data_IF_982469676527
#
_entry.id   IF_982469676527
#
_cell.length_a   1.000
_cell.length_b   1.000
_cell.length_c   1.000
_cell.angle_alpha   90.00
_cell.angle_beta   90.00
_cell.angle_gamma   90.00
#
_symmetry.space_group_name_H-M   'P 1'
#
loop_
_entity.id
_entity.type
_entity.pdbx_description
1 polymer ?
#
# COMPACT_ATOMS: atom_id res chain seq x y z
N UNK A 1 -7.10 0.77 3.39
CA UNK A 1 -6.08 1.95 3.65
C UNK A 1 -5.20 0.66 3.28
N UNK A 2 -4.20 1.59 2.50
CA UNK A 2 -3.41 0.35 1.47
C UNK A 2 -2.00 1.52 1.34
N UNK A 3 -0.71 0.92 0.53
CA UNK A 3 0.60 1.20 0.48
C UNK A 3 0.60 0.89 -1.03
N UNK A 4 1.37 1.84 -1.65
CA UNK A 4 1.48 2.03 -2.90
C UNK A 4 2.85 0.92 -3.36
N UNK A 5 2.95 0.78 -3.95
CA UNK A 5 3.69 -0.50 -4.64
C UNK A 5 4.26 -0.26 -5.79
N UNK A 6 5.34 -1.09 -6.09
CA UNK A 6 5.89 -0.76 -7.94
C UNK A 6 4.90 -0.47 -8.90
N UNK A 7 4.95 0.18 -9.29
CA UNK A 7 4.14 0.18 -10.61
C UNK A 7 2.53 1.52 -10.36
N UNK A 8 2.70 1.78 -9.32
CA UNK A 8 1.77 2.92 -9.13
C UNK A 8 0.43 2.48 -8.57
N UNK A 9 0.30 1.02 -8.46
CA UNK A 9 -0.29 -0.20 -8.00
C UNK A 9 -0.65 0.06 -6.13
N UNK A 10 -2.15 0.50 -5.56
CA UNK A 10 -2.26 0.09 -4.37
C UNK A 10 -2.37 -1.13 -4.00
N UNK A 11 -1.82 -1.93 -3.13
CA UNK A 11 -1.90 -2.80 -2.60
C UNK A 11 -2.73 -2.56 -1.02
N UNK A 12 -3.78 -2.90 -1.16
CA UNK A 12 -5.00 -3.02 0.49
C UNK A 12 -4.24 -3.74 1.49
N UNK A 13 -4.12 -3.06 2.61
CA UNK A 13 -3.73 -3.69 3.97
C UNK A 13 -5.00 -3.79 4.55
N UNK A 14 -5.54 -3.22 4.91
CA UNK A 14 -6.96 -2.81 5.66
C UNK A 14 -8.32 -2.79 4.60
N UNK A 15 -8.72 -3.68 4.71
CA UNK A 15 -10.22 -3.55 3.81
C UNK A 15 -11.37 -2.58 4.29
N UNK A 16 -12.30 -2.27 3.59
CA UNK A 16 -13.16 -1.26 4.16
C UNK A 16 -14.42 -2.34 5.22
N UNK A 17 -14.75 -1.79 5.87
CA UNK A 17 -15.45 -2.30 7.09
C UNK A 17 -14.89 -2.96 7.85
N UNK A 18 -13.58 -3.15 8.04
CA UNK A 18 -13.04 -3.77 9.27
C UNK A 18 -13.02 -3.18 10.47
N UNK A 19 -13.84 -3.92 11.34
CA UNK A 19 -13.68 -3.78 12.39
C UNK A 19 -12.36 -2.94 13.51
N UNK A 20 -12.64 -1.81 14.26
CA UNK A 20 -11.53 -1.26 14.48
C UNK A 20 -11.95 -2.14 16.45
N UNK A 21 -10.61 -1.88 17.19
CA UNK A 21 -9.00 -1.43 16.44
C UNK A 21 -8.65 -3.02 15.35
N UNK A 22 -7.98 -3.06 14.68
CA UNK A 22 -7.11 -3.47 13.85
C UNK A 22 -6.05 -3.51 13.06
N UNK A 23 -5.27 -4.32 13.10
CA UNK A 23 -4.13 -4.36 12.66
C UNK A 23 -3.36 -5.31 11.78
N UNK A 24 -2.89 -5.02 10.60
CA UNK A 24 -2.39 -6.08 9.28
C UNK A 24 -1.08 -5.81 8.75
N UNK A 25 -0.10 -6.65 9.33
CA UNK A 25 1.01 -6.59 8.58
C UNK A 25 1.59 -7.38 7.19
N UNK A 26 2.06 -6.81 6.43
CA UNK A 26 2.75 -7.58 5.16
C UNK A 26 4.09 -7.21 4.95
N UNK A 27 4.73 -8.06 4.49
CA UNK A 27 6.22 -8.09 4.11
C UNK A 27 6.16 -7.88 2.76
N UNK A 28 6.92 -6.99 2.43
CA UNK A 28 7.35 -6.45 1.14
C UNK A 28 8.80 -6.29 1.12
N UNK A 29 8.85 -7.09 -0.38
CA UNK A 29 10.15 -7.14 -0.90
C UNK A 29 10.73 -6.08 -2.10
N UNK A 30 11.70 -5.64 -2.50
CA UNK A 30 12.60 -4.57 -3.41
C UNK A 30 12.39 -5.00 -4.54
N UNK A 31 11.57 -4.03 -5.48
CA UNK A 31 11.45 -4.30 -6.73
C UNK A 31 12.00 -5.16 -7.90
N UNK A 32 13.48 -4.03 -7.55
CA UNK A 32 15.15 -4.17 -8.11
C UNK A 32 15.90 -4.52 -7.46
N UNK A 33 17.12 -5.23 -7.92
CA UNK A 33 18.48 -5.85 -7.56
C UNK A 33 19.24 -4.21 -7.06
N UNK A 34 19.60 -4.35 -5.94
CA UNK A 34 20.08 -3.44 -5.26
C UNK A 34 19.61 -2.21 -5.10
N UNK A 35 18.52 -2.13 -4.66
CA UNK A 35 17.60 -0.48 -4.66
C UNK A 35 17.72 -0.96 -2.90
N UNK A 36 18.30 0.37 -2.85
CA UNK A 36 19.13 0.86 -1.39
C UNK A 36 18.35 1.75 -0.41
N UNK A 37 16.98 2.24 -1.02
CA UNK A 37 16.11 2.93 -0.34
C UNK A 37 14.36 2.27 -0.89
N UNK A 38 13.35 2.34 0.00
CA UNK A 38 12.23 1.11 -0.33
C UNK A 38 11.52 2.52 0.32
N UNK A 39 10.40 3.60 -0.74
CA UNK A 39 9.68 4.33 -0.44
C UNK A 39 8.06 3.79 -0.01
N UNK A 40 7.67 4.13 1.11
CA UNK A 40 6.57 3.84 1.50
C UNK A 40 5.08 4.88 1.35
N UNK A 41 4.35 5.02 0.63
CA UNK A 41 3.72 5.62 0.80
C UNK A 41 2.19 5.08 0.65
N UNK A 42 1.50 5.57 1.93
CA UNK A 42 0.02 5.44 2.55
C UNK A 42 -1.12 5.86 1.42
N UNK A 43 -1.63 5.24 1.04
CA UNK A 43 -3.24 5.99 0.44
C UNK A 43 -4.82 5.08 1.36
N UNK A 44 -5.65 5.73 1.06
CA UNK A 44 -6.92 6.23 1.48
C UNK A 44 -7.47 5.89 -0.06
N UNK A 45 -8.13 5.22 -0.10
CA UNK A 45 -9.13 4.77 -1.49
C UNK A 45 -9.32 3.21 -1.60
N UNK A 46 -10.14 2.87 -2.90
CA UNK A 46 -10.54 1.57 -3.42
C UNK A 46 -9.79 1.58 -4.62
N UNK A 47 -9.51 2.37 -5.57
CA UNK A 47 -9.11 2.30 -6.71
C UNK A 47 -7.37 1.11 -7.28
N UNK A 48 -7.62 1.18 -8.06
CA UNK A 48 -6.02 -0.15 -8.07
C UNK A 48 -5.14 0.82 -8.60
N UNK A 49 -5.04 2.67 -9.12
CA UNK A 49 -4.05 2.81 -8.89
C UNK A 49 -3.98 3.74 -7.57
N UNK A 50 -2.66 4.17 -7.41
CA UNK A 50 -2.48 4.84 -6.33
C UNK A 50 -2.52 6.34 -6.38
N UNK A 51 -2.35 6.78 -7.41
CA UNK A 51 -2.59 8.27 -7.77
C UNK A 51 -4.11 9.10 -8.05
N UNK A 52 -5.35 7.70 -8.02
CA UNK A 52 -6.90 7.97 -8.15
C UNK A 52 -6.73 7.92 -6.79
N UNK A 53 -6.30 7.55 -5.60
CA UNK A 53 -6.79 7.13 -4.55
C UNK A 53 -6.28 8.69 -3.40
N UNK A 54 -6.72 8.89 -2.10
CA UNK A 54 -5.86 9.74 -1.59
C UNK A 54 -4.90 9.49 -0.58
N UNK A 55 -4.41 10.20 -0.69
CA UNK A 55 -2.61 9.92 0.16
C UNK A 55 -3.31 11.16 1.96
#
# INVERSE_FOLDING_TARGET
MGVEVKGGLTETLIEKNTTIPAEESKTFTTAQNNQSMVTVHVVQGEREMASDNKS
#
